data_IF_447807651394
#
_entry.id   IF_447807651394
#
_cell.length_a   1.000
_cell.length_b   1.000
_cell.length_c   1.000
_cell.angle_alpha   90.00
_cell.angle_beta   90.00
_cell.angle_gamma   90.00
#
_symmetry.space_group_name_H-M   'P 1'
#
loop_
_entity.id
_entity.type
_entity.pdbx_description
1 polymer ?
#
# COMPACT_ATOMS: atom_id res chain seq x y z
N UNK A 1 6.67 6.81 15.33
CA UNK A 1 5.18 7.06 14.76
C UNK A 1 4.73 7.56 13.70
N UNK A 2 3.11 7.57 12.90
CA UNK A 2 2.68 8.05 11.99
C UNK A 2 2.37 9.46 12.55
N UNK A 3 1.99 9.88 14.02
CA UNK A 3 1.54 11.17 14.75
C UNK A 3 2.96 12.25 14.93
N UNK A 4 4.16 11.29 15.02
CA UNK A 4 5.60 11.80 15.02
C UNK A 4 5.64 12.70 13.81
N UNK A 5 5.65 14.07 13.85
CA UNK A 5 6.00 15.01 12.75
C UNK A 5 7.57 14.53 12.56
N UNK A 6 7.54 15.06 11.01
CA UNK A 6 8.99 14.60 10.48
C UNK A 6 9.41 13.03 10.67
N UNK A 7 8.99 12.53 11.16
CA UNK A 7 9.66 10.91 11.12
C UNK A 7 9.67 10.21 9.79
N UNK A 8 10.16 9.29 9.30
CA UNK A 8 9.94 8.40 7.94
C UNK A 8 8.60 8.21 8.22
N UNK A 9 8.07 7.71 8.90
CA UNK A 9 6.28 7.13 9.12
C UNK A 9 5.58 7.63 8.89
N UNK A 10 5.79 9.05 9.30
CA UNK A 10 4.75 10.51 8.99
C UNK A 10 4.62 10.68 7.72
N UNK A 11 6.22 11.06 7.48
CA UNK A 11 5.94 11.47 5.75
C UNK A 11 5.27 10.57 4.39
N UNK A 12 5.92 9.22 5.26
CA UNK A 12 5.62 8.27 4.01
C UNK A 12 3.85 8.05 3.71
N UNK A 13 3.44 8.55 5.67
CA UNK A 13 1.84 8.39 5.79
C UNK A 13 1.68 9.40 5.03
N UNK A 14 1.67 10.79 5.18
CA UNK A 14 1.48 11.89 3.72
C UNK A 14 1.80 12.04 2.48
N UNK A 15 2.56 11.07 2.22
CA UNK A 15 2.95 11.15 0.78
C UNK A 15 1.88 10.86 -0.35
N UNK A 16 1.25 9.54 0.21
CA UNK A 16 0.71 9.19 -0.23
C UNK A 16 -0.72 9.47 -0.93
N UNK A 17 -1.12 10.49 0.24
CA UNK A 17 -2.20 11.27 -0.09
C UNK A 17 -2.23 12.93 -0.81
N UNK A 18 -0.89 13.10 -0.46
CA UNK A 18 -0.24 14.26 -1.00
C UNK A 18 -0.06 14.13 -2.82
N UNK A 19 1.06 13.90 -2.59
CA UNK A 19 1.68 13.69 -4.00
C UNK A 19 1.43 12.26 -4.52
N UNK A 20 0.41 11.59 -4.79
CA UNK A 20 -0.06 10.41 -5.33
C UNK A 20 -1.53 10.56 -5.37
N UNK A 21 -2.17 10.16 -6.55
CA UNK A 21 -3.69 9.74 -6.24
C UNK A 21 -3.59 7.92 -6.53
N UNK A 22 -2.75 7.15 -6.20
CA UNK A 22 -2.78 5.89 -5.88
C UNK A 22 -4.23 5.49 -4.82
N UNK A 23 -5.14 4.81 -4.93
CA UNK A 23 -6.14 3.99 -4.08
C UNK A 23 -5.10 3.47 -2.96
N UNK A 24 -5.00 3.85 -2.25
CA UNK A 24 -4.42 3.14 -0.82
C UNK A 24 -5.40 2.56 0.18
N UNK A 25 -4.69 1.24 0.12
CA UNK A 25 -5.39 0.51 1.11
C UNK A 25 -4.70 0.61 2.77
N UNK A 26 -5.31 0.79 3.69
CA UNK A 26 -4.68 1.18 4.83
C UNK A 26 -5.41 0.44 5.82
N UNK A 27 -4.30 -0.18 6.69
CA UNK A 27 -4.69 -0.95 7.91
C UNK A 27 -3.71 -0.61 9.46
N UNK A 28 -4.38 -0.88 10.50
CA UNK A 28 -3.62 -0.71 11.69
C UNK A 28 -3.71 -2.39 12.52
N UNK A 29 -2.97 -2.48 12.81
CA UNK A 29 -2.71 -4.09 12.97
C UNK A 29 -2.18 -3.98 14.43
N UNK A 30 -2.91 -4.78 15.24
CA UNK A 30 -3.04 -5.00 16.50
C UNK A 30 -2.43 -6.93 16.70
N UNK A 31 -0.93 -6.85 17.51
CA UNK A 31 -0.21 -8.07 17.72
C UNK A 31 -1.27 -8.23 19.34
N UNK A 32 -2.23 -9.24 19.18
CA UNK A 32 -2.72 -10.16 20.82
C UNK A 32 -2.22 -11.34 21.10
N UNK A 33 -0.94 -11.83 20.44
CA UNK A 33 -0.16 -13.37 21.08
C UNK A 33 0.44 -14.13 20.08
N UNK A 34 0.84 -14.84 20.07
CA UNK A 34 1.05 -16.13 19.57
C UNK A 34 0.56 -17.64 19.83
N UNK A 35 -0.27 -18.46 18.86
CA UNK A 35 -0.99 -19.87 19.16
C UNK A 35 -0.26 -20.95 17.91
N UNK A 36 0.16 -22.30 18.95
CA UNK A 36 1.08 -22.73 17.88
C UNK A 36 1.99 -22.41 16.80
N UNK A 37 3.09 -21.28 17.29
CA UNK A 37 4.28 -21.08 16.51
C UNK A 37 3.55 -19.69 15.70
N UNK A 38 2.53 -19.56 15.28
CA UNK A 38 1.39 -18.26 14.91
C UNK A 38 1.42 -17.29 15.34
N UNK A 39 1.78 -16.08 14.89
CA UNK A 39 1.48 -14.81 15.48
C UNK A 39 -0.32 -14.77 14.93
N UNK A 40 -0.75 -13.78 16.71
CA UNK A 40 -2.00 -13.80 16.37
C UNK A 40 -2.78 -11.79 16.72
N UNK A 41 -3.40 -11.70 15.87
CA UNK A 41 -3.71 -10.24 15.91
C UNK A 41 -5.27 -10.33 15.38
N UNK A 42 -5.74 -8.74 15.68
CA UNK A 42 -6.87 -7.59 14.78
C UNK A 42 -5.72 -6.97 13.74
N UNK A 43 -6.77 -6.90 13.21
CA UNK A 43 -6.66 -6.00 11.80
C UNK A 43 -7.63 -5.25 11.73
N UNK A 44 -8.19 -4.09 11.70
CA UNK A 44 -8.53 -3.09 11.18
C UNK A 44 -8.40 -2.18 9.60
N UNK A 45 -9.60 -1.92 9.13
CA UNK A 45 -9.37 -1.49 8.02
C UNK A 45 -9.52 0.20 8.03
N UNK A 46 -8.73 1.20 7.83
CA UNK A 46 -8.40 2.78 7.74
C UNK A 46 -9.15 2.92 6.48
N UNK A 47 -9.87 4.31 6.71
CA UNK A 47 -10.19 5.30 5.58
C UNK A 47 -9.42 6.07 5.78
N UNK A 48 -8.37 6.07 4.46
CA UNK A 48 -7.03 6.21 4.70
C UNK A 48 -7.09 8.01 4.57
N UNK A 49 -7.87 8.41 3.95
CA UNK A 49 -8.09 9.94 3.75
C UNK A 49 -8.34 10.74 5.11
N UNK A 50 -9.32 10.00 5.92
CA UNK A 50 -9.53 10.73 7.15
C UNK A 50 -9.13 10.35 8.63
N UNK A 51 -7.41 9.55 7.93
CA UNK A 51 -6.79 9.19 9.05
C UNK A 51 -5.97 10.07 8.63
N UNK A 52 -5.95 10.31 7.16
CA UNK A 52 -4.78 11.17 7.00
C UNK A 52 -4.48 12.92 7.46
N UNK A 53 -6.08 13.14 7.39
CA UNK A 53 -6.05 14.23 7.94
C UNK A 53 -6.62 14.43 10.18
N UNK A 54 -6.72 13.20 10.24
CA UNK A 54 -6.56 13.15 11.90
C UNK A 54 -5.23 12.94 11.93
N UNK A 55 -3.84 12.46 11.40
CA UNK A 55 -2.60 12.27 11.97
C UNK A 55 -2.13 14.23 11.61
N UNK A 56 -2.32 15.02 10.45
CA UNK A 56 -1.80 15.64 10.29
C UNK A 56 -2.26 17.22 11.83
N UNK A 57 -3.99 16.96 11.93
CA UNK A 57 -4.52 17.38 13.29
C UNK A 57 -3.70 17.46 14.22
N UNK A 58 -3.39 16.17 14.41
CA UNK A 58 -2.48 15.66 15.82
C UNK A 58 -1.33 15.23 15.96
N UNK A 59 -0.43 15.67 14.73
CA UNK A 59 0.69 15.70 14.89
C UNK A 59 1.78 16.00 15.97
N UNK A 60 2.47 15.58 16.61
CA UNK A 60 3.11 16.06 17.56
C UNK A 60 4.56 16.12 17.27
N UNK A 61 5.15 17.01 17.78
CA UNK A 61 6.73 17.17 17.08
C UNK A 61 7.91 16.53 18.02
N UNK A 62 8.49 16.31 17.42
CA UNK A 62 9.35 15.17 17.70
C UNK A 62 11.50 15.84 17.96
N UNK A 63 11.38 16.53 18.69
CA UNK A 63 12.56 17.67 18.53
C UNK A 63 13.65 17.18 19.10
N UNK A 64 13.27 15.42 19.93
CA UNK A 64 14.75 14.80 20.12
C UNK A 64 14.75 13.37 19.19
N UNK A 65 15.84 12.96 19.19
CA UNK A 65 15.96 11.73 19.08
C UNK A 65 16.88 10.80 19.88
N UNK A 66 16.97 10.17 20.49
CA UNK A 66 17.35 8.92 21.02
C UNK A 66 18.06 7.75 20.13
N UNK A 67 19.38 7.65 20.27
CA UNK A 67 20.06 6.84 20.02
C UNK A 67 20.85 5.74 20.58
N UNK A 68 20.31 4.38 20.05
CA UNK A 68 20.37 3.32 21.22
C UNK A 68 21.55 2.47 20.36
N UNK A 69 22.29 1.98 21.42
CA UNK A 69 23.39 1.16 21.14
C UNK A 69 23.00 0.29 21.84
N UNK A 70 24.32 -1.20 22.04
CA UNK A 70 24.55 -2.30 22.58
C UNK A 70 24.92 -1.88 23.95
N UNK A 71 25.10 -1.10 24.43
CA UNK A 71 25.48 -0.34 26.28
C UNK A 71 24.88 0.79 26.71
N UNK A 72 24.16 1.27 25.86
CA UNK A 72 23.52 2.53 26.38
C UNK A 72 22.55 3.27 25.19
N UNK A 73 22.36 3.98 25.43
CA UNK A 73 21.58 5.00 25.03
C UNK A 73 21.99 6.92 24.96
N UNK A 74 21.90 7.72 23.61
CA UNK A 74 22.18 8.96 23.97
C UNK A 74 21.39 9.67 23.22
N UNK A 75 21.10 10.78 23.71
CA UNK A 75 19.78 11.67 23.27
C UNK A 75 20.65 12.86 22.74
N UNK A 76 19.72 13.86 21.79
CA UNK A 76 19.88 14.75 20.53
C UNK A 76 18.98 15.48 20.04
N UNK A 77 19.12 16.78 19.76
CA UNK A 77 18.23 17.22 19.24
C UNK A 77 18.10 16.78 17.72
N UNK A 78 16.78 16.85 17.30
CA UNK A 78 16.92 16.32 15.95
C UNK A 78 16.84 17.18 14.83
N UNK A 79 17.30 16.63 13.92
CA UNK A 79 17.69 17.16 12.45
C UNK A 79 19.45 17.53 13.12
N UNK A 80 20.54 17.21 14.14
CA UNK A 80 21.67 17.21 14.33
C UNK A 80 22.21 15.62 13.60
N UNK A 81 23.16 15.55 12.57
CA UNK A 81 23.77 14.55 12.22
C UNK A 81 24.03 13.39 12.83
N UNK A 82 24.58 12.25 12.59
CA UNK A 82 24.59 11.17 13.32
C UNK A 82 24.70 9.90 11.77
N UNK A 83 25.90 9.39 12.10
CA UNK A 83 25.99 8.40 11.06
C UNK A 83 26.06 6.50 11.73
N UNK A 84 25.68 6.17 12.41
CA UNK A 84 25.69 4.83 13.36
C UNK A 84 27.34 4.42 13.32
N UNK A 85 28.20 5.48 13.52
CA UNK A 85 29.25 4.96 13.56
C UNK A 85 29.39 4.80 15.58
N UNK A 86 29.95 3.53 15.52
CA UNK A 86 30.29 2.78 17.09
C UNK A 86 30.68 3.84 18.06
N UNK A 87 30.32 3.86 18.78
CA UNK A 87 30.45 4.96 19.92
C UNK A 87 32.10 4.17 20.89
N UNK A 88 32.66 4.59 21.02
CA UNK A 88 33.73 4.34 22.09
C UNK A 88 33.13 3.27 23.58
N UNK A 89 32.56 4.31 23.83
CA UNK A 89 31.67 3.80 25.18
C UNK A 89 30.34 2.51 25.02
N UNK A 90 29.71 3.10 24.30
CA UNK A 90 28.22 2.81 24.60
C UNK A 90 28.17 1.62 23.44
N UNK A 91 29.08 1.54 22.11
CA UNK A 91 29.39 0.13 21.35
C UNK A 91 29.00 0.52 20.09
N UNK A 92 28.66 -0.66 19.49
CA UNK A 92 27.85 -0.68 18.06
C UNK A 92 26.21 -0.10 18.46
N UNK A 93 26.04 1.19 17.22
CA UNK A 93 24.69 1.47 17.10
C UNK A 93 23.69 0.57 16.68
N UNK A 94 22.58 0.56 17.26
CA UNK A 94 21.38 -0.78 16.59
C UNK A 94 20.66 0.31 16.19
N UNK A 95 19.83 1.17 16.44
CA UNK A 95 18.78 1.77 16.19
C UNK A 95 19.13 3.33 16.82
N UNK A 96 18.09 4.52 16.26
CA UNK A 96 17.59 5.04 16.99
C UNK A 96 15.76 5.47 16.72
N UNK A 97 15.49 5.99 17.62
CA UNK A 97 13.45 6.18 18.43
C UNK A 97 13.23 8.35 18.13
N UNK A 98 12.70 8.53 16.95
CA UNK A 98 12.27 9.98 17.81
C UNK A 98 11.27 9.82 18.74
N UNK A 99 12.21 10.74 19.78
CA UNK A 99 11.16 11.00 20.94
C UNK A 99 10.09 12.20 20.90
N UNK A 100 8.74 12.43 21.24
CA UNK A 100 7.50 13.16 21.08
C UNK A 100 8.65 14.47 22.08
N UNK A 101 8.31 15.77 21.80
CA UNK A 101 8.83 16.47 22.70
C UNK A 101 7.65 16.74 24.35
N UNK A 102 6.43 15.76 23.82
CA UNK A 102 5.20 15.59 25.00
C UNK A 102 4.76 14.06 25.07
N UNK A 103 5.38 12.84 25.47
CA UNK A 103 5.39 11.81 25.64
C UNK A 103 3.60 11.58 25.74
N UNK A 104 3.43 11.93 27.41
CA UNK A 104 1.91 11.65 27.85
C UNK A 104 1.04 11.84 26.51
N UNK A 105 0.93 13.29 26.01
CA UNK A 105 0.02 13.67 24.38
C UNK A 105 0.26 12.59 23.74
N UNK A 106 1.56 12.14 23.49
CA UNK A 106 1.42 11.00 22.51
C UNK A 106 1.02 9.79 23.15
N UNK A 107 0.90 8.86 24.07
CA UNK A 107 0.69 7.99 25.32
C UNK A 107 -0.80 8.25 24.83
N UNK A 108 -1.67 9.22 25.57
CA UNK A 108 -2.72 9.41 25.46
C UNK A 108 -3.42 9.53 23.93
N UNK A 109 -3.51 10.14 22.88
CA UNK A 109 -3.27 10.28 21.49
C UNK A 109 -3.44 8.52 21.16
N UNK A 110 -2.24 7.56 21.20
CA UNK A 110 -2.20 6.53 21.00
C UNK A 110 -3.36 5.47 21.92
N UNK A 111 -4.03 5.69 22.48
CA UNK A 111 -4.78 5.12 23.74
C UNK A 111 -6.04 5.37 22.91
N UNK A 112 -6.07 6.80 22.10
CA UNK A 112 -7.67 7.68 21.74
C UNK A 112 -7.82 6.49 20.38
N UNK A 113 -6.80 6.83 19.82
CA UNK A 113 -6.71 5.80 18.18
C UNK A 113 -7.49 4.41 18.56
N UNK A 114 -6.60 3.44 19.50
CA UNK A 114 -7.01 2.34 20.20
C UNK A 114 -8.34 1.82 20.44
N UNK A 115 -8.72 3.26 21.68
CA UNK A 115 -10.40 3.00 22.30
C UNK A 115 -11.18 3.15 20.82
N UNK A 116 -11.09 3.57 19.83
CA UNK A 116 -11.77 3.93 18.92
C UNK A 116 -11.38 2.53 17.81
N UNK A 117 -10.67 1.93 18.08
CA UNK A 117 -10.67 0.66 16.91
C UNK A 117 -11.65 -0.45 17.98
N UNK A 118 -11.51 -0.47 18.96
CA UNK A 118 -11.81 -1.58 20.04
C UNK A 118 -13.50 -1.24 19.73
N UNK A 119 -13.98 -0.17 19.67
CA UNK A 119 -15.29 -0.21 19.36
C UNK A 119 -15.85 -0.87 17.79
N UNK A 120 -15.07 -0.56 17.08
CA UNK A 120 -15.41 -1.46 15.75
C UNK A 120 -16.16 -2.77 15.73
N UNK A 121 -16.94 -2.88 15.05
CA UNK A 121 -17.69 -4.78 15.05
C UNK A 121 -16.94 -5.34 14.26
N UNK A 122 -16.67 -6.55 14.71
CA UNK A 122 -15.48 -7.95 13.89
C UNK A 122 -16.08 -7.87 12.66
N UNK A 123 -15.64 -7.71 11.85
CA UNK A 123 -15.66 -7.91 10.19
C UNK A 123 -15.51 -9.60 10.03
N UNK A 124 -15.99 -9.82 8.71
CA UNK A 124 -15.36 -11.30 8.39
C UNK A 124 -14.53 -11.30 7.09
N UNK A 125 -13.03 -11.67 7.70
CA UNK A 125 -11.87 -11.37 7.16
C UNK A 125 -12.01 -11.83 5.55
N UNK A 126 -12.71 -13.32 5.41
CA UNK A 126 -12.84 -14.07 3.87
C UNK A 126 -12.99 -12.98 3.10
N UNK A 127 -14.36 -12.33 3.31
CA UNK A 127 -15.67 -12.08 2.50
C UNK A 127 -14.75 -10.36 2.60
N UNK A 128 -13.84 -9.72 2.91
CA UNK A 128 -13.20 -8.66 2.98
C UNK A 128 -12.11 -8.79 1.74
N UNK A 129 -11.26 -10.49 2.03
CA UNK A 129 -10.18 -10.36 0.89
C UNK A 129 -11.30 -10.49 -0.27
N UNK A 130 -12.53 -11.07 -0.25
CA UNK A 130 -13.11 -11.40 -1.55
C UNK A 130 -12.97 -10.19 -2.44
N UNK A 131 -14.02 -9.10 -1.27
CA UNK A 131 -13.99 -7.86 -2.16
C UNK A 131 -12.49 -6.75 -2.45
N UNK A 132 -11.79 -7.31 -2.11
CA UNK A 132 -10.52 -6.76 -2.20
C UNK A 132 -10.08 -7.21 -3.88
N UNK A 133 -10.13 -8.19 -3.79
CA UNK A 133 -10.38 -9.52 -4.85
C UNK A 133 -10.68 -9.18 -6.23
N UNK A 134 -12.19 -9.02 -5.94
CA UNK A 134 -13.12 -8.37 -6.62
C UNK A 134 -12.93 -7.10 -7.31
N UNK A 135 -12.43 -6.12 -6.53
CA UNK A 135 -12.51 -5.04 -7.03
C UNK A 135 -11.08 -4.75 -7.73
N UNK A 136 -9.87 -5.54 -7.63
CA UNK A 136 -8.68 -5.71 -8.46
C UNK A 136 -9.32 -5.97 -9.75
N UNK A 137 -9.82 -7.24 -10.24
CA UNK A 137 -10.31 -7.52 -11.22
C UNK A 137 -11.17 -6.42 -11.80
N UNK A 138 -11.87 -5.88 -11.18
CA UNK A 138 -12.97 -4.58 -11.90
C UNK A 138 -12.21 -3.51 -12.48
N UNK A 139 -11.17 -3.52 -11.41
CA UNK A 139 -10.32 -2.03 -12.03
C UNK A 139 -9.23 -2.35 -13.32
N UNK A 140 -8.74 -3.80 -13.37
CA UNK A 140 -8.14 -4.19 -14.60
C UNK A 140 -9.02 -4.40 -15.79
N UNK A 141 -10.05 -4.85 -15.94
CA UNK A 141 -11.71 -5.27 -16.34
C UNK A 141 -11.35 -3.57 -16.78
N UNK A 142 -11.57 -2.18 -16.45
CA UNK A 142 -11.84 -0.83 -16.52
C UNK A 142 -10.64 -0.31 -17.12
N UNK A 143 -9.64 -0.61 -16.76
CA UNK A 143 -8.39 -0.60 -17.15
C UNK A 143 -7.81 -0.67 -19.30
N UNK A 144 -7.96 -2.38 -19.16
CA UNK A 144 -8.05 -2.66 -20.49
C UNK A 144 -9.46 -2.08 -21.19
N UNK A 145 -9.95 -1.88 -20.65
CA UNK A 145 -11.27 -1.25 -21.96
C UNK A 145 -11.26 -0.03 -22.27
N UNK A 146 -10.09 0.86 -21.19
CA UNK A 146 -9.94 2.20 -21.68
C UNK A 146 -9.20 2.08 -22.75
N UNK A 147 -7.64 1.26 -22.30
CA UNK A 147 -6.76 1.24 -23.55
C UNK A 147 -7.28 0.55 -24.59
N UNK A 148 -8.04 0.09 -24.90
CA UNK A 148 -8.36 -0.79 -26.14
C UNK A 148 -9.15 0.43 -26.57
N UNK A 149 -9.74 1.20 -25.89
CA UNK A 149 -11.04 2.41 -26.31
C UNK A 149 -9.75 3.86 -26.90
N UNK A 150 -8.58 3.85 -26.15
CA UNK A 150 -7.34 4.75 -26.22
C UNK A 150 -6.89 4.94 -27.93
N UNK A 151 -6.89 3.66 -28.37
CA UNK A 151 -6.26 3.75 -29.72
C UNK A 151 -7.26 4.32 -30.80
N UNK A 152 -7.13 4.57 -31.98
CA UNK A 152 -7.87 4.54 -33.37
C UNK A 152 -7.54 3.58 -34.46
N UNK A 153 -6.39 3.34 -34.45
CA UNK A 153 -5.50 2.29 -35.25
C UNK A 153 -5.22 1.26 -34.27
N UNK A 154 -5.00 -0.13 -35.09
CA UNK A 154 -4.49 -1.38 -34.52
C UNK A 154 -3.10 -0.97 -33.95
N UNK A 155 -2.60 -1.51 -32.85
CA UNK A 155 -1.66 -1.28 -31.98
C UNK A 155 -0.18 -2.59 -31.71
N UNK A 156 -0.33 -3.45 -32.52
CA UNK A 156 -0.28 -4.67 -32.83
C UNK A 156 0.85 -4.31 -33.92
N UNK A 157 2.10 -5.26 -33.72
CA UNK A 157 3.18 -5.36 -34.62
C UNK A 157 2.94 -5.16 -36.20
N UNK A 158 1.77 -6.27 -36.46
CA UNK A 158 1.12 -6.49 -38.11
C UNK A 158 -0.04 -5.64 -38.36
N UNK A 159 -0.52 -4.47 -36.98
CA UNK A 159 -1.46 -4.22 -37.44
C UNK A 159 -2.95 -4.72 -38.16
N UNK A 160 -3.20 -5.98 -37.25
CA UNK A 160 -3.87 -6.95 -37.51
C UNK A 160 -5.08 -6.60 -36.16
N UNK A 161 -4.42 -6.35 -34.92
CA UNK A 161 -4.89 -6.37 -33.52
C UNK A 161 -4.87 -5.33 -32.81
N UNK A 162 -6.10 -4.80 -31.51
CA UNK A 162 -5.81 -3.69 -30.77
C UNK A 162 -5.62 -4.58 -29.44
N UNK A 163 -4.88 -4.13 -28.54
CA UNK A 163 -3.73 -4.63 -27.38
C UNK A 163 -3.41 -3.93 -26.56
N UNK A 164 -3.93 -4.48 -25.29
CA UNK A 164 -3.90 -4.05 -23.88
C UNK A 164 -3.00 -4.74 -23.34
N UNK A 165 -1.69 -4.09 -22.88
CA UNK A 165 -1.22 -4.94 -21.54
C UNK A 165 -1.71 -5.06 -20.11
N UNK A 166 -1.43 -6.66 -19.64
CA UNK A 166 -2.48 -6.70 -18.46
C UNK A 166 -1.05 -6.00 -17.35
N UNK A 167 -1.78 -5.54 -16.45
CA UNK A 167 -0.96 -5.10 -15.36
C UNK A 167 0.15 -5.65 -14.37
N UNK A 168 1.15 -5.57 -14.39
CA UNK A 168 2.40 -6.25 -13.73
C UNK A 168 1.91 -6.20 -12.63
N UNK A 169 1.45 -5.27 -11.71
CA UNK A 169 0.79 -5.18 -10.19
C UNK A 169 -0.44 -5.87 -10.28
N UNK A 170 -1.22 -6.30 -11.11
CA UNK A 170 -2.59 -7.83 -11.08
C UNK A 170 -1.72 -8.86 -11.46
N UNK A 171 -0.92 -9.04 -12.35
CA UNK A 171 -0.81 -10.32 -12.68
C UNK A 171 0.38 -10.96 -11.66
N UNK A 172 0.82 -9.99 -10.54
CA UNK A 172 1.43 -10.70 -9.62
C UNK A 172 0.56 -10.54 -8.37
N UNK A 173 -0.48 -10.03 -8.28
CA UNK A 173 -1.80 -10.45 -7.22
C UNK A 173 -2.77 -11.53 -7.24
N UNK A 174 -2.71 -11.50 -8.59
CA UNK A 174 -4.10 -12.27 -9.41
C UNK A 174 -3.95 -14.10 -9.72
N UNK A 175 -4.77 -14.79 -9.19
CA UNK A 175 -4.49 -16.32 -9.66
C UNK A 175 -4.94 -16.57 -10.87
N UNK A 176 -5.30 -17.63 -11.65
CA UNK A 176 -5.45 -17.91 -12.84
C UNK A 176 -7.14 -17.96 -12.72
N UNK A 177 -7.79 -17.93 -11.75
CA UNK A 177 -9.04 -17.87 -11.57
C UNK A 177 -9.32 -16.42 -11.81
N UNK A 178 -8.69 -15.46 -11.41
CA UNK A 178 -9.09 -14.41 -11.41
C UNK A 178 -8.87 -13.54 -12.86
N UNK A 179 -7.63 -14.06 -13.43
CA UNK A 179 -7.37 -14.32 -15.01
C UNK A 179 -8.77 -14.47 -15.61
N UNK A 180 -9.35 -15.72 -15.52
CA UNK A 180 -10.52 -15.87 -16.16
C UNK A 180 -11.22 -15.36 -15.93
N UNK A 181 -11.62 -14.58 -15.02
CA UNK A 181 -12.71 -13.73 -14.62
C UNK A 181 -12.68 -12.79 -15.55
N UNK A 182 -11.41 -12.03 -15.16
CA UNK A 182 -10.69 -10.52 -15.81
C UNK A 182 -11.10 -10.83 -17.37
N UNK A 183 -10.96 -12.18 -17.91
CA UNK A 183 -11.47 -12.27 -19.37
C UNK A 183 -13.07 -12.27 -19.59
N UNK A 184 -13.67 -12.81 -18.49
CA UNK A 184 -15.36 -13.15 -18.66
C UNK A 184 -16.08 -11.95 -18.35
N UNK A 185 -15.06 -11.06 -17.73
CA UNK A 185 -15.53 -9.30 -18.16
C UNK A 185 -15.95 -8.39 -18.91
N UNK A 186 -14.44 -8.95 -19.53
CA UNK A 186 -14.76 -7.92 -20.77
C UNK A 186 -15.35 -7.77 -22.06
N UNK A 187 -15.67 -6.46 -22.35
CA UNK A 187 -17.42 -7.01 -23.25
C UNK A 187 -16.38 -7.44 -24.84
N UNK A 188 -16.08 -8.21 -25.43
CA UNK A 188 -14.98 -8.44 -26.81
C UNK A 188 -15.19 -9.91 -27.06
N UNK A 189 -15.81 -9.89 -27.97
CA UNK A 189 -15.99 -11.40 -28.50
C UNK A 189 -14.53 -11.96 -29.02
N UNK A 190 -14.15 -11.77 -29.97
CA UNK A 190 -12.51 -11.60 -30.42
C UNK A 190 -11.34 -11.38 -29.36
N UNK A 191 -11.85 -11.47 -27.91
CA UNK A 191 -10.80 -11.91 -26.64
C UNK A 191 -10.09 -12.52 -27.04
N UNK A 192 -8.57 -12.61 -27.13
CA UNK A 192 -8.05 -12.99 -26.59
C UNK A 192 -6.91 -13.05 -25.56
N UNK A 193 -6.36 -13.42 -24.17
CA UNK A 193 -5.08 -13.23 -23.74
C UNK A 193 -4.04 -14.35 -24.34
N UNK A 194 -2.89 -13.39 -24.69
CA UNK A 194 -1.63 -13.53 -25.10
C UNK A 194 -0.45 -12.92 -24.81
N UNK A 195 0.77 -13.79 -25.00
CA UNK A 195 2.38 -13.15 -25.20
C UNK A 195 2.72 -12.95 -26.45
N UNK A 196 3.31 -11.61 -26.89
CA UNK A 196 3.71 -11.17 -27.43
C UNK A 196 5.38 -11.34 -27.92
N UNK A 197 5.88 -11.64 -29.16
CA UNK A 197 7.47 -12.00 -29.37
C UNK A 197 8.09 -10.95 -29.45
N UNK A 198 8.95 -10.38 -28.48
CA UNK A 198 9.88 -9.20 -28.51
C UNK A 198 9.18 -8.40 -27.68
N UNK A 199 8.05 -8.72 -26.62
CA UNK A 199 7.20 -7.62 -25.58
C UNK A 199 7.53 -8.80 -24.50
N UNK A 200 7.13 -7.90 -23.17
CA UNK A 200 7.46 -8.78 -21.76
C UNK A 200 6.00 -8.46 -21.50
N UNK A 201 5.42 -9.77 -20.87
CA UNK A 201 3.80 -9.47 -20.37
C UNK A 201 2.98 -10.33 -21.15
N UNK A 202 1.46 -10.32 -20.68
CA UNK A 202 0.42 -10.64 -21.07
C UNK A 202 -0.14 -9.48 -21.89
N UNK A 203 -0.58 -9.66 -22.78
CA UNK A 203 -1.87 -8.81 -23.38
C UNK A 203 -2.76 -9.06 -23.85
N UNK A 204 -3.93 -8.58 -23.85
CA UNK A 204 -5.85 -8.51 -24.03
C UNK A 204 -5.42 -8.56 -25.53
N UNK A 205 -5.77 -8.64 -26.71
CA UNK A 205 -5.90 -8.66 -27.57
C UNK A 205 -7.17 -9.02 -28.27
N UNK A 206 -8.10 -8.03 -29.52
CA UNK A 206 -8.94 -8.25 -29.93
C UNK A 206 -8.68 -7.74 -31.65
N UNK A 207 -9.68 -8.03 -32.54
CA UNK A 207 -9.62 -8.22 -34.01
C UNK A 207 -9.59 -6.62 -34.03
N UNK A 208 -9.19 -5.86 -35.32
CA UNK A 208 -8.97 -4.70 -35.10
C UNK A 208 -11.01 -4.05 -36.13
N UNK A 209 -11.26 -5.58 -36.50
CA UNK A 209 -13.14 -5.22 -37.22
C UNK A 209 -13.59 -4.91 -35.37
N UNK A 210 -13.47 -5.82 -34.24
CA UNK A 210 -13.97 -5.73 -32.82
C UNK A 210 -14.85 -4.46 -32.71
N UNK A 211 -15.91 -4.29 -32.54
CA UNK A 211 -17.05 -3.14 -31.74
C UNK A 211 -16.44 -2.79 -30.40
N UNK A 212 -15.88 -1.95 -29.91
CA UNK A 212 -15.39 -1.36 -28.78
C UNK A 212 -16.08 -0.31 -28.11
N UNK A 213 -17.05 0.31 -28.59
CA UNK A 213 -17.78 1.08 -27.77
C UNK A 213 -18.99 0.77 -26.91
#
# INVERSE_FOLDING_TARGET
DVFLKDTAPHNTWRFYMEQTSDRVLAYAIELTGKERGKIKGNLYELDYSKHYERVKEKELPADTVKLIYEHGERVQEAGRYFDGTPDPQLGKFERFEAVPNDPDALQSLLQEERRSREQLSPGDFKTHIAALRDGLIETEARRIVREMKRHYEPNSPNKTHFMAGLSPAFMRLAATKDTDRLFSMLPYKTLSFSKIEGRHGTYALIDKGENRD
#
